data_IF_646443811594
#
_entry.id   IF_646443811594
#
_cell.length_a   1.000
_cell.length_b   1.000
_cell.length_c   1.000
_cell.angle_alpha   90.00
_cell.angle_beta   90.00
_cell.angle_gamma   90.00
#
_symmetry.space_group_name_H-M   'P 1'
#
loop_
_entity.id
_entity.type
_entity.pdbx_description
1 polymer ?
#
# COMPACT_ATOMS: atom_id res chain seq x y z
N UNK A 1 -23.83 -40.88 58.20
CA UNK A 1 -24.05 -39.78 56.97
C UNK A 1 -23.42 -38.80 56.71
N UNK A 2 -23.38 -38.07 55.62
CA UNK A 2 -22.10 -37.22 54.97
C UNK A 2 -22.07 -35.78 55.09
N UNK A 3 -21.39 -35.20 56.20
CA UNK A 3 -21.67 -33.63 56.17
C UNK A 3 -19.92 -33.62 56.27
N UNK A 4 -19.36 -33.64 55.33
CA UNK A 4 -18.95 -32.11 54.46
C UNK A 4 -18.76 -31.13 55.45
N UNK A 5 -17.49 -31.33 55.76
CA UNK A 5 -16.92 -29.86 55.84
C UNK A 5 -15.49 -29.79 55.57
N UNK A 6 -14.86 -30.01 54.20
CA UNK A 6 -13.53 -29.62 54.09
C UNK A 6 -13.32 -28.45 54.03
N UNK A 7 -12.39 -28.22 53.73
CA UNK A 7 -11.42 -26.79 53.33
C UNK A 7 -11.37 -25.60 54.34
N UNK A 8 -10.56 -25.92 55.28
CA UNK A 8 -9.47 -25.22 56.10
C UNK A 8 -8.53 -24.33 54.78
N UNK A 9 -8.43 -23.16 55.16
CA UNK A 9 -6.96 -22.31 54.00
C UNK A 9 -6.13 -22.43 54.22
N UNK A 10 -5.88 -22.80 53.01
CA UNK A 10 -4.57 -22.46 52.52
C UNK A 10 -4.53 -21.56 51.49
N UNK A 11 -3.80 -20.14 52.01
CA UNK A 11 -3.48 -18.98 51.06
C UNK A 11 -2.63 -19.15 49.70
N UNK A 12 -3.24 -18.94 48.44
CA UNK A 12 -2.49 -19.39 47.44
C UNK A 12 -2.80 -17.91 46.74
N UNK A 13 -1.55 -16.80 46.99
CA UNK A 13 -1.62 -15.53 46.67
C UNK A 13 -1.94 -15.12 45.20
N UNK A 14 -2.51 -14.22 44.76
CA UNK A 14 -2.52 -13.71 43.58
C UNK A 14 -0.90 -13.25 43.60
N UNK A 15 0.22 -14.08 42.84
CA UNK A 15 1.21 -13.58 42.33
C UNK A 15 0.62 -12.29 40.83
N UNK A 16 0.84 -11.21 41.02
CA UNK A 16 0.58 -10.76 39.96
C UNK A 16 1.87 -10.25 39.13
N UNK A 17 2.16 -10.98 38.35
CA UNK A 17 3.26 -10.98 37.71
C UNK A 17 2.44 -10.04 36.58
N UNK A 18 3.36 -8.54 37.69
CA UNK A 18 3.96 -7.53 36.55
C UNK A 18 4.87 -7.90 36.09
N UNK A 19 4.79 -8.46 34.92
CA UNK A 19 6.04 -8.16 33.78
C UNK A 19 5.86 -6.99 32.73
N UNK A 20 6.65 -6.20 33.01
CA UNK A 20 6.98 -4.63 32.23
C UNK A 20 7.69 -5.91 31.10
N UNK A 21 6.66 -6.34 30.33
CA UNK A 21 7.20 -6.63 28.23
C UNK A 21 7.36 -5.45 27.56
N UNK A 22 8.22 -4.18 28.02
CA UNK A 22 9.05 -3.69 27.05
C UNK A 22 9.32 -4.33 25.87
N UNK A 23 8.51 -5.02 25.34
CA UNK A 23 9.25 -5.90 23.60
C UNK A 23 9.35 -4.62 22.65
N UNK A 24 10.13 -4.21 22.29
CA UNK A 24 10.81 -4.20 21.28
C UNK A 24 10.80 -3.77 20.54
N UNK A 25 10.49 -2.27 19.79
CA UNK A 25 9.94 -1.53 18.44
C UNK A 25 10.64 -2.30 17.95
N UNK A 26 9.65 -3.30 16.79
CA UNK A 26 10.32 -3.53 15.60
C UNK A 26 10.58 -2.72 14.60
N UNK A 27 11.54 -3.06 14.31
CA UNK A 27 12.71 -2.65 13.17
C UNK A 27 11.74 -3.15 11.88
N UNK A 28 10.53 -2.61 11.53
CA UNK A 28 9.84 -2.51 10.42
C UNK A 28 9.09 -1.65 10.04
N UNK A 29 9.63 -0.19 9.31
CA UNK A 29 8.73 0.48 8.96
C UNK A 29 8.92 0.27 7.49
N UNK A 30 7.93 -1.01 7.76
CA UNK A 30 7.23 -1.46 6.37
C UNK A 30 5.76 -0.53 6.08
N UNK A 31 6.47 0.44 5.30
CA UNK A 31 5.34 1.85 4.64
C UNK A 31 4.72 0.99 3.80
N UNK A 32 3.81 -0.15 3.50
CA UNK A 32 2.81 -0.17 2.80
C UNK A 32 1.73 0.84 2.72
N UNK A 33 2.12 1.56 2.35
CA UNK A 33 1.41 3.15 1.46
C UNK A 33 1.08 2.36 0.26
N UNK A 34 1.01 1.42 -0.13
CA UNK A 34 0.28 0.22 -0.94
C UNK A 34 -0.59 -1.16 -0.60
N UNK A 35 -1.94 -0.65 -0.31
CA UNK A 35 -2.50 -1.61 -0.12
C UNK A 35 -3.17 -2.11 -1.22
N UNK A 36 -3.23 -3.26 -1.63
CA UNK A 36 -3.62 -4.48 -2.14
C UNK A 36 -4.53 -4.29 -3.49
N UNK A 37 -4.93 -2.77 -4.32
CA UNK A 37 -4.98 -2.42 -5.58
C UNK A 37 -4.30 -1.72 -6.18
N UNK A 38 -4.52 -2.12 -7.87
CA UNK A 38 -3.65 -1.94 -8.64
C UNK A 38 -4.04 -1.74 -10.01
N UNK A 39 -3.98 -0.94 -10.66
CA UNK A 39 -4.40 -0.10 -11.77
C UNK A 39 -3.71 -1.15 -13.27
N UNK A 40 -5.28 -1.86 -14.26
CA UNK A 40 -4.75 -2.55 -14.76
C UNK A 40 -3.81 -1.42 -16.03
N UNK A 41 -3.02 -2.55 -16.81
CA UNK A 41 -2.35 -1.42 -18.30
C UNK A 41 -3.63 -0.97 -18.84
N UNK A 42 -2.83 0.09 -19.93
CA UNK A 42 -3.54 0.60 -21.04
C UNK A 42 -4.97 1.16 -20.72
N UNK A 43 -5.68 0.91 -19.68
CA UNK A 43 -7.73 1.00 -19.46
C UNK A 43 -7.82 1.85 -18.69
N UNK A 44 -7.25 1.83 -17.71
CA UNK A 44 -7.41 2.63 -16.24
C UNK A 44 -6.76 3.50 -15.85
N UNK A 45 -7.29 4.60 -15.06
CA UNK A 45 -6.38 5.74 -14.44
C UNK A 45 -5.98 5.56 -13.50
N UNK A 46 -4.37 5.64 -13.72
CA UNK A 46 -3.33 5.22 -12.61
C UNK A 46 -3.30 6.31 -11.30
N UNK A 47 -3.95 7.76 -12.11
CA UNK A 47 -3.45 8.80 -11.25
C UNK A 47 -3.60 8.30 -9.85
N UNK A 48 -4.23 8.01 -8.98
CA UNK A 48 -4.65 8.17 -7.83
C UNK A 48 -3.82 6.49 -6.85
N UNK A 49 -3.90 5.79 -7.63
CA UNK A 49 -3.32 4.41 -7.59
C UNK A 49 -1.74 4.36 -7.28
N UNK A 50 -1.22 5.79 -8.54
CA UNK A 50 0.14 5.38 -8.36
C UNK A 50 0.77 3.74 -8.91
N UNK A 51 -0.01 2.88 -9.21
CA UNK A 51 0.62 1.65 -8.91
C UNK A 51 -0.01 0.67 -10.13
N UNK A 52 1.05 0.18 -10.93
CA UNK A 52 0.43 -0.74 -11.96
C UNK A 52 0.13 -2.38 -11.34
N UNK A 53 -0.75 -2.75 -12.05
CA UNK A 53 -0.96 -4.46 -11.82
C UNK A 53 0.39 -5.23 -12.23
N UNK A 54 1.06 -4.86 -13.65
CA UNK A 54 1.72 -5.89 -14.31
C UNK A 54 2.96 -4.96 -13.69
N UNK A 55 4.14 -6.04 -14.07
CA UNK A 55 5.50 -5.84 -13.41
C UNK A 55 6.28 -5.00 -14.70
N UNK A 56 7.30 -4.18 -14.72
CA UNK A 56 7.60 -3.71 -15.78
C UNK A 56 6.74 -2.31 -16.29
N UNK A 57 5.40 -2.01 -15.88
CA UNK A 57 4.67 -0.87 -16.37
C UNK A 57 4.95 0.14 -15.54
N UNK A 58 4.86 1.22 -15.62
CA UNK A 58 4.86 2.75 -14.94
C UNK A 58 3.74 3.33 -15.06
N UNK A 59 3.33 3.82 -14.19
CA UNK A 59 2.03 5.13 -14.07
C UNK A 59 2.81 6.09 -14.91
N UNK A 60 2.34 6.47 -16.25
CA UNK A 60 2.43 7.93 -16.70
C UNK A 60 1.41 8.08 -17.19
N UNK A 61 2.23 10.20 -17.02
CA UNK A 61 0.85 10.84 -16.91
C UNK A 61 0.64 11.13 -18.55
N UNK A 62 -0.55 11.41 -19.10
CA UNK A 62 -0.59 12.09 -20.09
C UNK A 62 -1.24 13.62 -20.34
N UNK A 63 -2.42 13.42 -19.28
CA UNK A 63 -2.83 15.01 -18.84
C UNK A 63 -3.01 15.37 -17.73
N UNK A 64 -2.74 16.41 -17.10
CA UNK A 64 -3.25 16.52 -15.57
C UNK A 64 -3.90 15.81 -15.25
N UNK A 65 -5.35 15.58 -15.80
CA UNK A 65 -6.72 14.43 -15.36
C UNK A 65 -6.21 13.07 -15.27
N UNK A 66 -5.29 12.22 -16.53
CA UNK A 66 -5.06 11.04 -16.67
C UNK A 66 -4.00 10.44 -16.91
N UNK A 67 -3.72 9.61 -16.13
CA UNK A 67 -2.67 8.69 -16.19
C UNK A 67 -2.48 7.34 -16.68
N UNK A 68 -2.06 6.55 -17.36
CA UNK A 68 -2.02 4.63 -17.64
C UNK A 68 -0.70 4.40 -17.33
N UNK A 69 -1.17 3.20 -17.40
CA UNK A 69 0.17 2.20 -16.86
C UNK A 69 0.82 1.69 -18.29
N UNK A 70 2.04 2.20 -18.45
CA UNK A 70 2.62 1.98 -20.00
C UNK A 70 3.44 1.24 -19.72
N UNK A 71 4.50 0.28 -20.38
CA UNK A 71 5.69 -0.04 -20.48
C UNK A 71 6.79 0.83 -20.86
N UNK A 72 6.30 1.99 -22.01
CA UNK A 72 7.01 2.80 -22.25
C UNK A 72 6.28 4.06 -22.92
N UNK A 73 6.66 5.23 -22.24
CA UNK A 73 5.82 6.49 -22.78
C UNK A 73 7.41 7.31 -23.40
N UNK A 74 6.27 8.11 -24.58
CA UNK A 74 7.34 8.72 -25.69
C UNK A 74 6.48 9.94 -25.81
N UNK A 75 7.05 11.05 -24.96
CA UNK A 75 6.40 12.23 -25.24
C UNK A 75 5.96 13.10 -26.45
N UNK A 76 4.62 13.98 -26.29
CA UNK A 76 4.77 14.63 -27.54
C UNK A 76 3.80 13.97 -28.27
N UNK A 77 4.15 11.98 -28.54
CA UNK A 77 3.20 11.73 -29.00
C UNK A 77 1.99 10.83 -29.08
N UNK A 78 1.17 10.74 -29.94
CA UNK A 78 0.21 10.11 -29.51
C UNK A 78 0.04 8.14 -29.42
N UNK A 79 -0.05 7.65 -28.75
CA UNK A 79 -0.06 6.46 -28.34
C UNK A 79 -1.15 5.38 -29.11
N UNK A 80 -0.55 4.52 -29.73
CA UNK A 80 -1.54 3.73 -30.49
C UNK A 80 -2.35 3.26 -29.27
N UNK A 81 -4.07 3.42 -29.42
CA UNK A 81 -4.51 2.83 -28.36
C UNK A 81 -5.64 4.29 -28.15
N UNK A 82 -4.96 5.61 -28.70
CA UNK A 82 -5.56 6.75 -28.06
C UNK A 82 -7.06 6.41 -28.81
N UNK A 83 -8.55 6.70 -28.45
CA UNK A 83 -9.28 6.81 -29.56
C UNK A 83 -9.24 8.22 -30.20
N UNK A 84 -8.46 8.89 -31.03
CA UNK A 84 -8.13 10.12 -31.78
C UNK A 84 -8.38 11.28 -30.80
N UNK A 85 -8.08 11.31 -29.56
CA UNK A 85 -7.53 12.18 -28.67
C UNK A 85 -6.03 12.81 -28.63
N UNK A 86 -5.88 13.32 -29.41
CA UNK A 86 -4.47 14.17 -29.71
C UNK A 86 -4.23 15.22 -28.44
N UNK A 87 -3.93 14.60 -27.73
CA UNK A 87 -3.12 15.12 -26.37
C UNK A 87 -1.90 14.50 -26.29
N UNK A 88 -0.74 15.39 -26.83
CA UNK A 88 0.54 14.46 -26.36
C UNK A 88 0.65 14.36 -24.90
N UNK A 89 1.58 12.72 -25.06
CA UNK A 89 1.66 12.37 -23.62
C UNK A 89 2.99 13.50 -22.92
N UNK A 90 2.71 13.94 -21.62
CA UNK A 90 3.82 14.13 -20.78
C UNK A 90 4.31 13.55 -20.62
N UNK A 91 4.15 12.18 -20.24
CA UNK A 91 4.90 10.77 -19.73
C UNK A 91 5.52 11.59 -18.69
N UNK A 92 5.21 12.13 -17.53
CA UNK A 92 5.26 12.64 -16.22
C UNK A 92 5.27 10.72 -15.10
N UNK A 93 6.26 10.95 -14.31
CA UNK A 93 6.27 9.25 -13.58
C UNK A 93 5.76 9.56 -12.83
N UNK A 94 4.09 8.65 -12.40
CA UNK A 94 3.15 9.52 -10.88
C UNK A 94 4.21 8.15 -10.08
N UNK A 95 4.33 6.82 -10.45
CA UNK A 95 4.45 5.40 -10.04
C UNK A 95 5.56 6.34 -8.96
N UNK A 96 5.26 5.90 -7.60
CA UNK A 96 6.15 6.27 -6.25
C UNK A 96 7.37 5.96 -6.51
N UNK A 97 8.41 6.45 -6.68
CA UNK A 97 10.21 6.90 -6.49
C UNK A 97 10.40 8.10 -6.41
N UNK A 98 10.01 8.92 -5.49
CA UNK A 98 10.52 10.31 -5.21
C UNK A 98 11.07 11.16 -5.87
N UNK A 99 10.63 12.11 -6.43
CA UNK A 99 11.09 13.31 -6.80
C UNK A 99 10.25 14.37 -7.25
N UNK A 100 9.83 15.43 -6.91
CA UNK A 100 9.58 17.51 -6.77
C UNK A 100 8.27 17.13 -6.13
N UNK A 101 8.40 17.92 -4.89
CA UNK A 101 9.30 19.14 -4.60
C UNK A 101 8.74 20.26 -5.11
N UNK A 102 7.68 20.93 -4.47
CA UNK A 102 7.85 22.36 -4.15
C UNK A 102 8.11 23.37 -3.18
#
# INVERSE_FOLDING_TARGET
MRRRQALLLSLLAPAIAAASGAELGALGNESVSAESWCTKSYAHNCKDTRRCCESGFTCYEKVPTWAACLKRCVPGVVQPGDDGKQYPWSCAVLSGGGGGGG
#
